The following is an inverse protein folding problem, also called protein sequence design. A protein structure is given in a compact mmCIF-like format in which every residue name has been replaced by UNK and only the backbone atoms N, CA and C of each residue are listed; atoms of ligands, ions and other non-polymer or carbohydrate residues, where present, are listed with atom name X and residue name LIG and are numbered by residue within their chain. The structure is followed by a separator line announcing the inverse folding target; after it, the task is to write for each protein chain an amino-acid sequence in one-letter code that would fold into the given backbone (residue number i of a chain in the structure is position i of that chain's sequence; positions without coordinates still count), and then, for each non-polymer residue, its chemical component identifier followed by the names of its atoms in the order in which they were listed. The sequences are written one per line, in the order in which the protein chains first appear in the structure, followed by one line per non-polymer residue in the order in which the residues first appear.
data_IF_171283296471
#
_entry.id   IF_171283296471
#
_cell.length_a   1.000
_cell.length_b   1.000
_cell.length_c   1.000
_cell.angle_alpha   90.00
_cell.angle_beta   90.00
_cell.angle_gamma   90.00
#
_symmetry.space_group_name_H-M   'P 1'
#
loop_
_entity.id
_entity.type
_entity.pdbx_description
1 polymer ?
#
# COMPACT_ATOMS: atom_id res chain seq x y z
N UNK A 1 17.03 -13.76 -17.14
CA UNK A 1 18.85 -13.01 -17.48
C UNK A 1 18.77 -11.79 -18.61
N UNK A 2 18.05 -10.72 -18.50
CA UNK A 2 18.04 -9.87 -19.48
C UNK A 2 19.41 -9.60 -20.29
N UNK A 3 19.78 -9.71 -21.47
CA UNK A 3 20.69 -9.40 -22.28
C UNK A 3 21.12 -8.15 -22.30
N UNK A 4 20.88 -7.36 -21.22
CA UNK A 4 20.53 -5.84 -21.23
C UNK A 4 22.47 -5.66 -21.48
N UNK A 5 23.23 -5.27 -22.16
CA UNK A 5 24.79 -4.87 -22.13
C UNK A 5 24.81 -3.60 -21.25
N UNK A 6 25.75 -3.98 -20.07
CA UNK A 6 25.75 -2.71 -18.87
C UNK A 6 25.79 -1.39 -19.73
N UNK A 7 26.18 -1.17 -20.40
CA UNK A 7 26.64 0.08 -21.45
C UNK A 7 25.38 1.21 -21.55
N UNK A 8 24.32 0.14 -22.11
CA UNK A 8 23.01 0.90 -22.52
C UNK A 8 21.78 1.27 -21.24
N UNK A 9 22.38 0.67 -20.14
CA UNK A 9 21.57 1.66 -18.99
C UNK A 9 22.14 2.45 -18.06
N UNK A 10 23.71 2.51 -18.79
CA UNK A 10 24.70 4.27 -18.30
C UNK A 10 24.41 5.53 -19.13
N UNK A 11 23.81 5.06 -20.31
CA UNK A 11 23.61 6.04 -21.23
C UNK A 11 22.00 6.73 -21.20
N UNK A 12 21.72 6.35 -20.31
CA UNK A 12 20.16 6.91 -19.62
C UNK A 12 20.05 7.30 -18.44
N UNK A 13 20.91 6.61 -17.68
CA UNK A 13 20.85 7.27 -15.97
C UNK A 13 22.09 7.73 -15.72
N UNK A 14 22.02 9.30 -15.00
CA UNK A 14 23.54 9.39 -14.55
C UNK A 14 24.03 8.65 -13.24
N UNK A 15 23.24 7.57 -13.01
CA UNK A 15 24.25 6.87 -11.92
C UNK A 15 22.80 5.74 -11.57
N UNK A 16 23.27 4.82 -10.33
CA UNK A 16 22.79 3.93 -9.58
C UNK A 16 21.59 4.30 -9.09
N UNK A 17 21.67 5.63 -8.10
CA UNK A 17 20.43 6.29 -7.70
C UNK A 17 19.15 6.70 -8.82
N UNK A 18 19.44 7.19 -9.97
CA UNK A 18 18.39 7.15 -11.04
C UNK A 18 18.01 5.92 -11.37
N UNK A 19 18.85 4.87 -11.53
CA UNK A 19 18.39 3.89 -12.01
C UNK A 19 17.53 3.31 -11.07
N UNK A 20 18.14 3.30 -9.48
CA UNK A 20 16.79 2.74 -8.47
C UNK A 20 15.43 3.52 -8.69
N UNK A 21 15.33 4.60 -8.75
CA UNK A 21 14.41 5.44 -8.68
C UNK A 21 13.29 5.25 -9.38
N UNK A 22 14.00 4.71 -10.67
CA UNK A 22 12.96 4.34 -12.20
C UNK A 22 12.69 2.83 -12.16
N UNK A 23 13.59 2.13 -11.40
CA UNK A 23 13.17 0.73 -10.84
C UNK A 23 11.70 0.50 -9.72
N UNK A 24 12.13 1.12 -8.84
CA UNK A 24 10.78 1.52 -7.88
C UNK A 24 10.18 2.38 -8.71
N UNK A 25 10.01 3.26 -9.33
CA UNK A 25 8.99 3.68 -10.05
C UNK A 25 8.36 2.49 -10.95
N UNK A 26 8.49 2.54 -11.42
CA UNK A 26 8.26 1.37 -12.70
C UNK A 26 7.50 0.02 -12.10
N UNK A 27 8.03 -0.34 -10.78
CA UNK A 27 7.63 -1.86 -9.86
C UNK A 27 6.92 -1.30 -9.21
N UNK A 28 6.48 -0.03 -8.35
CA UNK A 28 5.50 0.12 -7.32
C UNK A 28 4.46 0.30 -7.61
N UNK A 29 3.69 -0.86 -6.78
CA UNK A 29 1.94 -1.15 -7.18
C UNK A 29 1.17 0.02 -7.34
N UNK A 30 1.77 1.48 -7.44
CA UNK A 30 0.52 2.66 -7.16
C UNK A 30 -0.13 3.06 -7.94
N UNK A 31 0.67 2.53 -9.69
CA UNK A 31 0.13 2.40 -10.94
C UNK A 31 -0.90 1.73 -11.12
N UNK A 32 -1.52 0.63 -10.04
CA UNK A 32 -2.33 0.11 -10.29
C UNK A 32 -3.47 0.11 -9.36
N UNK A 33 -3.18 0.33 -8.31
CA UNK A 33 -3.58 0.40 -6.50
C UNK A 33 -4.40 2.03 -6.68
N UNK A 34 -4.18 2.81 -7.00
CA UNK A 34 -4.31 4.24 -7.45
C UNK A 34 -5.84 4.12 -8.40
N UNK A 35 -5.71 3.78 -9.57
CA UNK A 35 -7.18 3.15 -10.32
C UNK A 35 -7.92 2.24 -10.04
N UNK A 36 -7.29 1.49 -9.03
CA UNK A 36 -8.43 0.25 -8.31
C UNK A 36 -9.20 1.54 -7.23
N UNK A 37 -8.20 1.96 -6.53
CA UNK A 37 -9.08 2.99 -5.17
C UNK A 37 -9.63 4.03 -5.95
N UNK A 38 -9.51 4.95 -7.09
CA UNK A 38 -10.68 5.13 -7.64
C UNK A 38 -11.92 4.68 -8.33
N UNK A 39 -12.11 3.37 -8.19
CA UNK A 39 -13.38 2.82 -8.48
C UNK A 39 -14.23 2.44 -6.92
N UNK A 40 -13.75 2.50 -5.71
CA UNK A 40 -13.96 2.26 -4.63
C UNK A 40 -15.60 2.68 -4.28
N UNK A 41 -16.33 1.74 -4.30
CA UNK A 41 -17.92 2.19 -3.46
C UNK A 41 -18.18 1.80 -2.51
N UNK A 42 -19.17 1.83 -1.95
CA UNK A 42 -19.78 2.21 -0.64
C UNK A 42 -20.37 2.98 -0.12
N UNK A 43 -21.53 2.84 0.59
CA UNK A 43 -22.50 4.15 1.18
C UNK A 43 -21.87 4.36 2.26
N UNK A 44 -21.38 3.47 3.29
CA UNK A 44 -21.24 3.85 4.20
C UNK A 44 -19.53 3.65 4.36
N UNK A 45 -19.23 4.03 5.61
CA UNK A 45 -17.52 4.48 5.53
C UNK A 45 -16.84 3.31 5.68
N UNK A 46 -17.53 1.80 6.27
CA UNK A 46 -17.45 0.32 6.61
C UNK A 46 -17.22 -0.50 4.77
N UNK A 47 -18.39 -0.01 4.24
CA UNK A 47 -18.41 -0.60 2.72
C UNK A 47 -16.94 -0.12 1.72
N UNK A 48 -17.35 1.31 2.02
CA UNK A 48 -16.14 1.72 1.07
C UNK A 48 -15.11 1.33 1.58
N UNK A 49 -14.55 1.30 3.10
CA UNK A 49 -12.88 0.63 3.22
C UNK A 49 -12.83 -0.87 2.82
N UNK A 50 -13.86 -1.68 3.10
CA UNK A 50 -13.77 -3.07 2.63
C UNK A 50 -13.76 -3.16 1.32
N UNK A 51 -14.42 -2.23 0.31
CA UNK A 51 -14.31 -2.69 -1.50
C UNK A 51 -13.23 -1.83 -1.57
N UNK A 52 -12.59 -0.71 -0.96
CA UNK A 52 -11.85 -0.08 -1.23
C UNK A 52 -10.06 -1.49 -0.66
N UNK A 53 -9.85 -1.89 0.42
CA UNK A 53 -9.12 -3.29 0.54
C UNK A 53 -9.18 -4.35 -0.34
N UNK A 54 -10.42 -4.87 -0.43
CA UNK A 54 -10.50 -6.27 -1.46
C UNK A 54 -9.62 -5.52 -2.97
N UNK A 55 -9.99 -4.44 -3.50
CA UNK A 55 -9.29 -4.02 -4.31
C UNK A 55 -8.19 -3.69 -4.55
N UNK A 56 -7.70 -3.47 -3.24
CA UNK A 56 -5.85 -3.05 -2.96
C UNK A 56 -5.03 -4.46 -2.63
N UNK A 57 -6.16 -5.16 -2.34
CA UNK A 57 -5.54 -6.49 -1.73
C UNK A 57 -5.07 -7.30 -3.29
N UNK A 58 -5.89 -7.41 -4.51
CA UNK A 58 -6.03 -7.78 -5.42
C UNK A 58 -5.30 -7.19 -6.02
N UNK A 59 -4.71 -6.49 -6.31
CA UNK A 59 -3.66 -5.40 -7.30
C UNK A 59 -2.18 -5.65 -6.35
N UNK A 60 -2.14 -5.90 -5.04
CA UNK A 60 -1.09 -6.51 -4.50
C UNK A 60 -0.75 -7.79 -4.22
N UNK A 61 -1.85 -8.96 -4.42
CA UNK A 61 -1.12 -10.00 -4.23
C UNK A 61 0.23 -10.68 -5.20
N UNK A 62 0.61 -11.19 -4.35
CA UNK A 62 2.03 -11.64 -5.00
C UNK A 62 2.83 -10.89 -5.09
N UNK A 63 3.00 -9.39 -4.61
CA UNK A 63 3.77 -8.37 -5.29
C UNK A 63 4.86 -8.35 -3.51
N UNK A 64 4.56 -9.04 -3.16
CA UNK A 64 5.45 -9.25 -1.68
C UNK A 64 6.74 -9.68 -1.75
N UNK A 65 7.18 -10.55 -3.01
CA UNK A 65 8.51 -11.24 -3.48
C UNK A 65 9.24 -10.19 -4.39
N UNK A 66 8.64 -8.63 -4.86
CA UNK A 66 9.07 -8.08 -5.51
C UNK A 66 9.63 -6.78 -5.02
N UNK A 67 7.94 -6.41 -4.13
CA UNK A 67 7.88 -5.23 -3.48
C UNK A 67 9.38 -4.72 -2.63
N UNK A 68 8.84 -6.36 -2.10
CA UNK A 68 9.24 -5.75 -0.28
C UNK A 68 11.28 -5.64 -0.14
N UNK A 69 11.44 -6.49 -1.07
CA UNK A 69 13.39 -6.04 -1.89
C UNK A 69 13.34 -5.03 -2.32
N UNK A 70 12.81 -3.71 -3.11
CA UNK A 70 12.86 -2.90 -3.89
C UNK A 70 12.77 -2.11 -2.18
N UNK A 71 11.78 -2.21 -1.29
CA UNK A 71 11.50 -1.32 -0.23
C UNK A 71 12.74 -1.52 1.00
N UNK A 72 13.40 -2.94 1.04
CA UNK A 72 14.31 -3.03 1.97
C UNK A 72 16.12 -2.52 1.27
N UNK A 73 16.26 -2.70 -0.20
CA UNK A 73 17.20 -1.23 -0.64
C UNK A 73 17.08 -0.17 -0.96
N UNK A 74 15.90 0.31 -0.63
CA UNK A 74 15.22 2.02 -0.52
C UNK A 74 15.60 2.24 1.17
N UNK A 75 15.15 1.21 2.01
CA UNK A 75 15.26 1.61 3.04
C UNK A 75 16.76 1.55 3.69
N UNK A 76 17.42 0.53 3.11
CA UNK A 76 19.35 0.40 3.50
C UNK A 76 19.98 1.51 3.13
N UNK A 77 20.04 1.34 1.29
CA UNK A 77 20.97 2.08 0.60
C UNK A 77 20.08 3.56 0.60
N UNK A 78 19.29 3.52 0.36
CA UNK A 78 18.82 5.09 -0.33
C UNK A 78 18.20 5.42 1.49
N UNK A 79 17.94 5.17 1.79
CA UNK A 79 17.01 5.79 3.06
C UNK A 79 16.18 6.63 3.51
N UNK A 80 15.51 5.87 2.35
CA UNK A 80 13.79 6.53 2.20
C UNK A 80 13.75 7.25 1.07
N UNK A 81 15.01 8.02 0.42
CA UNK A 81 14.41 9.00 -0.17
C UNK A 81 13.76 9.13 -1.28
N UNK A 82 14.25 8.24 -2.20
CA UNK A 82 12.73 7.85 -3.31
C UNK A 82 11.47 7.44 -2.85
N UNK A 83 11.25 6.85 -2.00
CA UNK A 83 9.84 6.64 -1.49
C UNK A 83 9.28 8.23 -0.96
N UNK A 84 10.17 8.77 -0.21
CA UNK A 84 9.37 10.23 0.44
C UNK A 84 9.25 11.19 -0.88
N UNK A 85 9.81 11.45 -1.91
CA UNK A 85 9.64 11.83 -3.38
C UNK A 85 8.51 11.06 -3.96
N UNK A 86 7.96 9.83 -3.77
CA UNK A 86 7.37 9.03 -4.36
C UNK A 86 5.85 9.60 -3.65
N UNK A 87 6.15 9.79 -1.72
CA UNK A 87 4.85 9.94 -1.20
C UNK A 87 4.26 11.45 -1.48
N UNK A 88 5.24 12.15 -1.49
CA UNK A 88 5.17 13.36 -2.54
C UNK A 88 3.82 13.63 -3.37
N UNK A 89 4.56 12.53 -4.71
CA UNK A 89 3.80 12.72 -5.69
C UNK A 89 2.29 11.94 -5.85
N UNK A 90 2.40 11.16 -4.77
CA UNK A 90 1.14 10.46 -4.37
C UNK A 90 0.18 11.23 -3.51
N UNK A 91 0.59 12.05 -2.91
CA UNK A 91 -0.07 13.04 -1.89
C UNK A 91 -1.64 13.69 -2.57
N UNK A 92 -1.92 14.05 -3.60
CA UNK A 92 -3.18 14.82 -4.07
C UNK A 92 -3.95 13.44 -4.14
N UNK A 93 -3.61 12.42 -4.77
CA UNK A 93 -4.77 11.00 -5.15
C UNK A 93 -5.04 10.66 -3.37
N UNK A 94 -4.40 10.53 -2.59
CA UNK A 94 -4.55 9.82 -1.27
C UNK A 94 -5.58 11.01 -0.58
N UNK A 95 -5.25 12.34 -0.81
CA UNK A 95 -6.19 13.20 -0.18
C UNK A 95 -7.45 13.22 -0.76
N UNK A 96 -7.84 12.82 -2.11
CA UNK A 96 -8.84 12.69 -3.02
C UNK A 96 -9.65 11.32 -2.36
N UNK A 97 -9.18 10.43 -2.30
CA UNK A 97 -9.34 9.37 -1.60
C UNK A 97 -9.75 9.48 -0.19
N UNK A 98 -9.39 10.40 0.87
CA UNK A 98 -10.08 10.90 1.75
C UNK A 98 -10.84 11.30 1.97
N UNK A 99 -11.30 12.29 0.71
CA UNK A 99 -12.31 13.19 1.12
C UNK A 99 -13.64 12.48 0.74
N UNK A 100 -13.27 11.64 -0.54
CA UNK A 100 -14.55 10.37 -0.53
C UNK A 100 -15.15 10.02 0.75
N UNK A 101 -13.94 9.51 1.56
CA UNK A 101 -14.31 8.84 2.58
C UNK A 101 -15.36 9.00 3.77
N UNK A 102 -14.57 10.57 4.10
CA UNK A 102 -15.51 11.45 4.90
C UNK A 102 -16.52 11.74 4.61
N UNK A 103 -17.44 11.94 3.38
CA UNK A 103 -18.65 12.18 2.50
C UNK A 103 -19.58 10.89 2.83
N UNK A 104 -18.75 9.84 3.23
CA UNK A 104 -19.76 8.71 3.43
C UNK A 104 -20.56 8.79 4.32
N UNK A 105 -21.77 7.78 4.87
CA UNK A 105 -22.19 7.64 5.97
C UNK A 105 -21.84 6.93 6.89
N UNK A 106 -21.65 7.30 8.26
CA UNK A 106 -20.64 6.73 8.95
C UNK A 106 -20.10 8.25 9.91
N UNK A 107 -19.85 7.89 11.03
CA UNK A 107 -18.96 8.90 11.91
C UNK A 107 -17.61 8.30 12.02
N UNK A 108 -16.86 8.76 11.63
CA UNK A 108 -15.13 8.93 12.29
C UNK A 108 -15.36 9.57 13.97
N UNK A 109 -14.34 8.71 14.49
CA UNK A 109 -13.84 8.90 15.59
C UNK A 109 -13.11 10.87 14.95
N UNK A 110 -13.21 11.47 16.57
CA UNK A 110 -12.40 12.43 16.41
C UNK A 110 -10.60 12.12 16.50
N UNK A 111 -9.98 11.44 15.29
CA UNK A 111 -8.48 10.98 15.14
C UNK A 111 -8.03 12.25 14.10
N UNK A 112 -6.85 13.31 14.30
CA UNK A 112 -6.09 13.51 12.80
C UNK A 112 -5.99 12.44 11.96
N UNK A 113 -6.84 13.47 10.93
CA UNK A 113 -6.18 12.46 9.64
C UNK A 113 -5.45 12.27 8.97
N UNK A 114 -4.08 12.81 9.65
CA UNK A 114 -2.29 12.18 9.64
C UNK A 114 -2.14 10.66 9.86
N UNK A 115 -3.31 11.29 11.20
CA UNK A 115 -2.70 9.45 11.62
C UNK A 115 -3.36 8.08 11.35
N UNK A 116 -5.03 8.69 10.94
CA UNK A 116 -5.77 7.80 10.20
C UNK A 116 -4.99 6.94 9.16
N UNK A 117 -4.66 8.13 8.52
CA UNK A 117 -3.45 8.28 7.48
C UNK A 117 -2.74 7.31 7.07
N UNK A 118 -1.14 7.49 8.58
CA UNK A 118 -0.98 6.62 9.09
C UNK A 118 -0.40 5.54 9.17
N UNK A 119 -2.04 5.13 10.23
CA UNK A 119 -1.94 3.96 10.72
C UNK A 119 -2.65 3.00 9.57
N UNK A 120 -3.22 3.48 8.23
CA UNK A 120 -3.70 2.85 7.51
C UNK A 120 -2.56 1.88 6.68
N UNK A 121 -1.60 2.99 6.05
CA UNK A 121 -0.57 2.13 5.36
C UNK A 121 0.64 1.79 6.34
N UNK A 122 0.28 1.87 8.17
CA UNK A 122 0.93 0.73 8.55
C UNK A 122 0.46 -0.69 8.54
N UNK A 123 -0.91 -0.67 8.28
CA UNK A 123 -1.42 -1.79 8.70
C UNK A 123 -1.35 -2.87 7.08
N UNK A 124 -1.36 -1.84 5.79
CA UNK A 124 -0.87 -2.58 4.62
C UNK A 124 0.79 -2.93 4.48
N UNK A 125 1.91 -2.41 5.40
CA UNK A 125 3.02 -2.85 5.06
C UNK A 125 3.21 -3.77 6.15
N UNK A 126 2.42 -3.72 7.42
CA UNK A 126 2.35 -4.68 8.08
C UNK A 126 1.75 -5.93 7.37
N UNK A 127 1.06 -5.86 6.85
CA UNK A 127 0.28 -7.63 6.09
C UNK A 127 1.40 -7.82 5.38
N UNK A 128 2.06 -7.30 3.96
CA UNK A 128 2.89 -7.56 3.28
C UNK A 128 4.45 -8.31 4.39
N UNK A 129 4.57 -7.35 5.08
CA UNK A 129 5.77 -8.19 6.01
C UNK A 129 5.44 -9.41 6.34
N UNK A 130 4.32 -9.71 6.84
CA UNK A 130 3.25 -10.19 7.49
C UNK A 130 3.29 -11.92 6.77
N UNK A 131 2.92 -11.54 5.46
CA UNK A 131 2.88 -12.28 4.50
C UNK A 131 3.70 -13.12 3.75
N UNK A 132 4.72 -12.30 3.71
CA UNK A 132 6.39 -12.51 3.33
C UNK A 132 6.54 -13.93 4.57
N UNK A 133 6.83 -13.88 5.28
CA UNK A 133 6.93 -14.44 6.33
C UNK A 133 6.25 -15.52 7.16
N UNK A 134 5.13 -15.33 7.07
CA UNK A 134 4.09 -16.01 7.46
C UNK A 134 2.97 -17.16 6.61
N UNK A 135 2.91 -16.70 5.03
CA UNK A 135 2.40 -17.27 4.33
C UNK A 135 2.57 -18.90 4.26
N UNK A 136 3.70 -19.08 4.24
CA UNK A 136 3.91 -20.84 4.21
C UNK A 136 4.23 -21.52 5.64
N UNK A 137 4.22 -21.08 6.86
CA UNK A 137 4.36 -21.44 7.72
C UNK A 137 2.77 -22.35 8.03
N UNK A 138 2.42 -23.47 8.63
CA UNK A 138 1.68 -24.61 8.30
C UNK A 138 0.34 -23.86 8.76
N UNK A 139 0.90 -23.56 10.46
CA UNK A 139 -0.76 -22.61 11.22
C UNK A 139 -1.61 -21.93 10.33
N UNK A 140 -0.28 -20.99 9.52
CA UNK A 140 -1.05 -19.91 8.81
C UNK A 140 -1.44 -20.53 7.79
N UNK A 141 -1.11 -21.33 6.60
CA UNK A 141 -1.44 -21.68 5.39
C UNK A 141 -2.47 -22.76 5.46
N UNK A 142 -2.77 -23.25 6.54
CA UNK A 142 -4.16 -24.37 6.98
C UNK A 142 -5.66 -23.18 7.16
N UNK A 143 -4.98 -22.26 7.46
CA UNK A 143 -6.39 -21.11 7.72
C UNK A 143 -6.97 -20.74 6.71
N UNK A 144 -8.07 -21.31 6.44
CA UNK A 144 -8.85 -19.76 5.54
C UNK A 144 -9.24 -19.01 6.14
N UNK A 145 -8.47 -17.74 6.54
CA UNK A 145 -8.63 -16.74 6.69
C UNK A 145 -8.44 -15.10 5.27
N UNK A 146 -9.25 -14.67 4.95
CA UNK A 146 -8.51 -12.90 4.33
C UNK A 146 -8.15 -12.03 5.67
N UNK A 147 -6.97 -12.56 5.90
CA UNK A 147 -6.03 -11.88 6.87
C UNK A 147 -6.01 -10.31 6.63
N UNK A 148 -6.30 -9.53 5.10
CA UNK A 148 -6.03 -8.67 4.79
C UNK A 148 -7.15 -7.92 5.34
N UNK A 149 -8.48 -8.52 4.91
CA UNK A 149 -9.41 -8.02 4.75
C UNK A 149 -9.89 -7.73 6.54
N UNK A 150 -9.54 -8.73 7.22
CA UNK A 150 -9.63 -8.94 8.72
C UNK A 150 -8.73 -8.16 9.52
N UNK A 151 -7.50 -7.62 9.15
CA UNK A 151 -6.83 -5.87 9.53
C UNK A 151 -7.04 -5.13 9.36
N UNK A 152 -8.15 -4.87 8.33
CA UNK A 152 -8.88 -3.61 8.08
C UNK A 152 -10.38 -4.13 9.37
N UNK A 153 -10.94 -4.70 9.41
CA UNK A 153 -12.16 -4.75 10.16
C UNK A 153 -11.65 -4.06 11.46
N UNK A 154 -10.55 -4.55 11.78
CA UNK A 154 -9.42 -4.47 13.43
C UNK A 154 -9.12 -2.79 13.14
N UNK A 155 -8.84 -2.33 11.91
CA UNK A 155 -8.73 -0.78 11.58
C UNK A 155 -9.69 -0.07 11.76
N UNK A 156 -10.79 -0.55 11.28
CA UNK A 156 -12.03 0.24 11.20
C UNK A 156 -12.85 0.55 12.54
N UNK A 157 -13.01 -0.89 13.66
CA UNK A 157 -13.17 -0.41 14.99
C UNK A 157 -12.30 0.23 16.10
N UNK A 158 -11.49 0.60 15.54
CA UNK A 158 -10.23 1.82 15.68
C UNK A 158 -10.84 3.18 15.62
N UNK A 159 -11.16 3.35 14.47
CA UNK A 159 -11.71 4.69 13.47
C UNK A 159 -12.67 5.38 13.35
N UNK A 160 -14.06 4.26 13.84
CA UNK A 160 -15.15 4.52 13.50
C UNK A 160 -16.16 4.37 15.10
N UNK A 161 -17.00 5.67 15.24
CA UNK A 161 -17.62 5.81 16.46
C UNK A 161 -18.23 5.03 16.49
N UNK A 162 -18.06 3.98 17.68
CA UNK A 162 -19.17 3.10 18.89
C UNK A 162 -20.79 3.48 18.13
N UNK A 163 -21.50 2.38 18.20
CA UNK A 163 -22.92 2.60 17.52
C UNK A 163 -23.49 3.06 18.56
N UNK A 164 -24.54 3.70 19.42
CA UNK A 164 -24.78 4.16 20.48
C UNK A 164 -26.31 3.15 20.61
#
# INVERSE_FOLDING_TARGET
SAGLALGGIYNHFAGKDEIFAAVLDAYHPYHTVLPALEKTEGETVELFMHDAAWRVKNEIEGSETKLLPLIFIELVEFQGRHLAALAEKLMPAMLAFVQRLVERRGKLRHIPPPIMLRMLFATFVGYLMTEMVLKNVPVFKNIELDWFDGMIDIYLRGVLEPEA
#
